data_IF_351249859273
#
_entry.id   IF_351249859273
#
_cell.length_a   1.000
_cell.length_b   1.000
_cell.length_c   1.000
_cell.angle_alpha   90.00
_cell.angle_beta   90.00
_cell.angle_gamma   90.00
#
_symmetry.space_group_name_H-M   'P 1'
#
loop_
_entity.id
_entity.type
_entity.pdbx_description
1 polymer ?
#
# COMPACT_ATOMS: atom_id res chain seq x y z
N UNK A 1 -51.20 -10.79 16.73
CA UNK A 1 -49.79 -11.55 17.71
C UNK A 1 -48.95 -9.95 17.45
N UNK A 2 -48.36 -10.27 16.05
CA UNK A 2 -46.62 -9.63 15.87
C UNK A 2 -47.04 -8.23 16.44
N UNK A 3 -48.37 -6.98 16.09
CA UNK A 3 -48.27 -5.45 16.31
C UNK A 3 -48.28 -5.82 18.16
N UNK A 4 -48.59 -6.43 19.07
CA UNK A 4 -48.45 -6.74 20.45
C UNK A 4 -46.93 -7.19 20.97
N UNK A 5 -46.48 -7.48 19.80
CA UNK A 5 -45.47 -8.36 20.45
C UNK A 5 -44.29 -6.78 19.83
N UNK A 6 -44.35 -6.74 18.98
CA UNK A 6 -43.49 -5.24 18.73
C UNK A 6 -43.65 -3.91 19.54
N UNK A 7 -45.02 -3.41 19.73
CA UNK A 7 -45.24 -2.36 21.06
C UNK A 7 -44.64 -2.86 22.39
N UNK A 8 -44.40 -4.08 22.88
CA UNK A 8 -43.46 -4.85 23.86
C UNK A 8 -42.26 -4.06 23.88
N UNK A 9 -41.91 -4.59 22.75
CA UNK A 9 -40.53 -4.48 22.44
C UNK A 9 -39.86 -2.57 22.53
N UNK A 10 -40.80 -2.14 21.88
CA UNK A 10 -40.45 -0.74 21.70
C UNK A 10 -40.80 0.00 23.22
N UNK A 11 -41.34 -0.06 24.19
CA UNK A 11 -41.43 0.44 25.58
C UNK A 11 -40.46 -0.33 26.33
N UNK A 12 -39.85 -1.66 26.15
CA UNK A 12 -38.94 -2.08 26.91
C UNK A 12 -37.36 -1.10 26.44
N UNK A 13 -37.25 -0.65 25.43
CA UNK A 13 -36.16 0.22 25.12
C UNK A 13 -36.39 1.75 25.25
N UNK A 14 -37.25 2.09 25.28
CA UNK A 14 -37.47 3.42 25.80
C UNK A 14 -37.05 3.64 27.41
N UNK A 15 -37.35 2.46 28.77
CA UNK A 15 -37.52 2.33 29.93
C UNK A 15 -35.90 1.87 30.46
N UNK A 16 -35.20 1.28 29.44
CA UNK A 16 -33.74 1.06 29.43
C UNK A 16 -32.97 2.46 28.74
N UNK A 17 -33.30 3.12 28.02
CA UNK A 17 -32.43 4.23 27.65
C UNK A 17 -33.01 5.32 28.71
N UNK A 18 -33.95 5.24 29.63
CA UNK A 18 -34.19 6.58 30.77
C UNK A 18 -33.15 5.66 31.88
N UNK A 19 -32.99 4.43 32.20
CA UNK A 19 -32.11 4.03 33.12
C UNK A 19 -30.52 4.45 32.55
N UNK A 20 -30.27 4.20 31.45
CA UNK A 20 -28.73 4.56 30.67
C UNK A 20 -28.75 5.91 31.14
N UNK A 21 -29.76 7.23 30.74
CA UNK A 21 -29.40 8.36 31.06
C UNK A 21 -28.93 8.96 32.61
N UNK A 22 -29.65 8.25 33.67
CA UNK A 22 -29.77 8.24 34.93
C UNK A 22 -28.16 8.09 35.52
N UNK A 23 -27.49 7.29 35.31
CA UNK A 23 -26.62 6.82 35.87
C UNK A 23 -25.04 7.73 35.40
N UNK A 24 -25.31 8.46 33.98
CA UNK A 24 -24.35 9.23 33.46
C UNK A 24 -24.02 10.61 34.23
N UNK A 25 -24.36 10.99 35.17
CA UNK A 25 -23.53 12.47 35.20
C UNK A 25 -22.28 12.04 36.18
N UNK A 26 -21.72 10.99 36.60
CA UNK A 26 -20.63 11.47 37.08
C UNK A 26 -19.47 10.76 36.54
N UNK A 27 -19.15 10.50 35.46
CA UNK A 27 -18.20 10.21 34.10
C UNK A 27 -17.62 11.43 34.15
N UNK A 28 -17.97 12.38 33.84
CA UNK A 28 -17.49 13.61 33.76
C UNK A 28 -16.36 14.22 34.91
N UNK A 29 -16.65 13.66 36.24
CA UNK A 29 -15.96 14.49 36.81
C UNK A 29 -14.28 13.54 37.45
N UNK A 30 -14.49 12.39 36.78
CA UNK A 30 -13.62 11.53 36.93
C UNK A 30 -12.28 11.65 35.49
N UNK A 31 -12.79 12.07 34.77
CA UNK A 31 -11.97 11.99 33.39
C UNK A 31 -11.32 14.03 33.68
N UNK A 32 -11.56 14.42 34.33
CA UNK A 32 -11.03 15.79 34.45
C UNK A 32 -10.06 15.96 35.62
N UNK A 33 -10.05 14.88 36.63
CA UNK A 33 -8.83 14.46 37.35
C UNK A 33 -7.82 13.79 36.81
N UNK A 34 -8.16 13.05 35.65
CA UNK A 34 -6.78 12.72 35.15
C UNK A 34 -5.82 13.11 34.24
N UNK A 35 -6.43 14.32 33.40
CA UNK A 35 -5.93 15.17 32.63
C UNK A 35 -4.84 16.40 33.56
N UNK A 36 -5.46 16.29 35.01
CA UNK A 36 -4.21 17.21 35.32
C UNK A 36 -2.91 16.61 36.26
N UNK A 37 -3.00 15.14 36.43
CA UNK A 37 -1.87 14.78 37.27
C UNK A 37 -1.35 14.45 35.97
N UNK A 38 -1.44 13.78 34.56
CA UNK A 38 -0.60 13.84 33.60
C UNK A 38 0.29 15.06 33.28
N UNK A 39 -0.02 16.38 32.94
CA UNK A 39 0.49 17.15 32.72
C UNK A 39 1.82 17.86 33.85
N UNK A 40 2.06 17.21 35.11
CA UNK A 40 2.85 17.43 35.92
C UNK A 40 3.68 16.62 35.59
N UNK A 41 3.95 15.60 35.11
CA UNK A 41 4.96 14.25 34.61
C UNK A 41 6.23 14.85 34.11
N UNK A 42 5.74 15.56 33.02
CA UNK A 42 6.39 15.98 31.67
C UNK A 42 7.24 17.17 31.59
N UNK A 43 6.98 18.08 32.83
CA UNK A 43 7.93 19.30 32.90
C UNK A 43 9.10 18.84 33.37
N UNK A 44 10.11 17.46 33.83
CA UNK A 44 11.16 17.09 34.56
C UNK A 44 12.24 16.18 33.74
N UNK A 45 11.70 16.18 32.27
CA UNK A 45 12.90 15.20 31.63
C UNK A 45 13.30 15.85 30.17
N UNK A 46 13.81 16.83 30.43
CA UNK A 46 13.57 17.93 29.28
C UNK A 46 15.48 18.34 29.53
N UNK A 47 16.24 18.28 30.06
CA UNK A 47 17.74 18.19 30.30
C UNK A 47 18.63 16.75 30.49
N UNK A 48 18.73 16.99 28.91
CA UNK A 48 19.97 16.29 28.64
C UNK A 48 20.59 16.15 27.46
N UNK A 49 21.66 17.38 26.97
CA UNK A 49 22.41 17.64 25.69
C UNK A 49 23.60 15.99 25.88
N UNK A 50 24.26 16.02 24.84
CA UNK A 50 25.49 15.60 24.27
C UNK A 50 25.52 16.26 22.98
N UNK A 51 26.71 17.33 23.13
CA UNK A 51 27.78 17.57 22.52
C UNK A 51 28.50 17.05 21.15
N UNK A 52 29.24 18.23 20.39
CA UNK A 52 29.91 18.17 19.01
C UNK A 52 31.38 17.24 19.28
N UNK A 53 31.30 16.19 18.60
CA UNK A 53 32.25 16.17 17.75
C UNK A 53 32.22 14.65 17.08
N UNK A 54 32.73 14.42 15.84
CA UNK A 54 33.94 14.22 15.03
C UNK A 54 33.53 14.10 13.73
N UNK A 55 34.84 14.90 13.30
CA UNK A 55 34.42 14.99 11.98
C UNK A 55 35.60 13.54 10.98
N UNK A 56 34.91 12.72 10.69
CA UNK A 56 35.68 12.28 9.40
C UNK A 56 35.27 11.42 7.97
N UNK A 57 35.00 12.01 7.41
CA UNK A 57 34.87 11.66 5.37
C UNK A 57 34.93 10.08 5.52
N UNK A 58 34.28 9.76 4.68
CA UNK A 58 34.67 8.90 3.85
C UNK A 58 33.33 8.70 2.65
N UNK A 59 35.00 9.67 1.66
CA UNK A 59 34.57 10.03 0.19
C UNK A 59 34.12 8.58 -0.50
N UNK A 60 33.33 7.96 -1.17
CA UNK A 60 33.20 6.93 -2.41
C UNK A 60 33.63 7.43 -3.31
N UNK A 61 34.78 6.40 -3.89
CA UNK A 61 35.50 7.32 -5.42
C UNK A 61 34.49 7.41 -6.18
N UNK A 62 34.30 8.35 -6.89
CA UNK A 62 33.54 8.49 -8.18
C UNK A 62 34.94 7.94 -9.46
N UNK A 63 34.70 6.94 -9.72
CA UNK A 63 35.27 6.21 -10.75
C UNK A 63 34.13 5.43 -12.06
N UNK A 64 34.21 5.85 -13.20
CA UNK A 64 33.48 5.25 -14.40
C UNK A 64 34.64 5.27 -15.25
N UNK A 65 35.95 4.63 -15.10
CA UNK A 65 36.97 3.92 -16.59
C UNK A 65 35.79 3.34 -17.11
N UNK A 66 35.52 4.08 -18.26
CA UNK A 66 35.27 3.52 -19.68
C UNK A 66 36.48 3.59 -20.64
N UNK A 67 36.84 1.92 -20.78
CA UNK A 67 37.53 1.32 -22.09
C UNK A 67 36.68 1.58 -23.61
N UNK A 68 37.27 2.34 -23.86
CA UNK A 68 37.30 3.00 -25.47
C UNK A 68 38.14 1.50 -25.96
N UNK A 69 36.67 0.94 -26.77
CA UNK A 69 37.50 -0.10 -27.79
C UNK A 69 37.84 0.68 -29.00
N UNK A 70 39.20 0.70 -29.65
CA UNK A 70 39.51 0.69 -31.07
C UNK A 70 39.89 -1.01 -31.66
N UNK A 71 38.79 -0.59 -32.72
CA UNK A 71 39.51 -1.44 -33.83
C UNK A 71 40.44 -2.48 -33.96
N UNK A 72 39.79 -3.84 -34.26
CA UNK A 72 40.79 -4.17 -35.47
C UNK A 72 41.96 -4.01 -35.87
N UNK A 73 42.65 -4.91 -36.29
CA UNK A 73 43.62 -4.91 -37.48
C UNK A 73 44.66 -5.90 -37.10
N UNK A 74 43.91 -7.12 -37.86
CA UNK A 74 44.86 -8.12 -38.97
C UNK A 74 46.41 -8.64 -38.16
N UNK A 75 45.84 -10.09 -37.69
CA UNK A 75 47.05 -11.38 -38.27
C UNK A 75 47.25 -12.39 -38.72
N UNK A 76 47.76 -13.02 -39.67
CA UNK A 76 47.63 -14.38 -40.21
C UNK A 76 46.70 -14.74 -41.34
N UNK A 77 47.15 -14.11 -42.37
CA UNK A 77 47.45 -14.98 -43.37
C UNK A 77 47.73 -16.48 -43.29
N UNK A 78 46.89 -17.75 -43.76
CA UNK A 78 46.37 -18.54 -44.16
C UNK A 78 45.65 -18.95 -45.42
N UNK A 79 46.06 -18.65 -46.35
CA UNK A 79 45.88 -20.16 -47.68
C UNK A 79 45.17 -20.69 -47.71
N UNK A 80 44.51 -21.03 -48.68
CA UNK A 80 43.87 -22.12 -49.70
C UNK A 80 42.53 -22.86 -49.36
N UNK A 81 41.21 -22.66 -50.39
CA UNK A 81 40.98 -23.96 -50.92
C UNK A 81 39.55 -24.49 -50.15
N UNK A 82 38.75 -24.21 -50.59
CA UNK A 82 37.99 -24.06 -52.28
C UNK A 82 36.40 -24.55 -51.67
N UNK A 83 35.65 -24.87 -52.44
CA UNK A 83 34.04 -25.53 -52.96
C UNK A 83 33.21 -24.40 -52.27
N UNK A 84 32.52 -23.65 -53.43
CA UNK A 84 31.03 -23.58 -53.55
C UNK A 84 29.95 -24.10 -53.00
N UNK A 85 29.07 -24.63 -52.06
CA UNK A 85 27.69 -24.85 -52.00
C UNK A 85 26.73 -24.39 -51.59
N UNK A 86 25.66 -24.03 -52.36
CA UNK A 86 24.42 -23.20 -51.88
C UNK A 86 23.91 -23.55 -50.88
N UNK A 87 23.34 -23.09 -49.40
CA UNK A 87 22.50 -23.45 -49.09
C UNK A 87 21.89 -22.51 -48.27
N UNK A 88 21.00 -21.71 -48.73
CA UNK A 88 20.11 -20.36 -48.14
C UNK A 88 19.18 -21.07 -47.26
N UNK A 89 19.84 -20.94 -45.83
CA UNK A 89 19.35 -21.19 -44.38
C UNK A 89 18.65 -20.54 -44.45
N UNK A 90 17.68 -19.33 -44.64
CA UNK A 90 17.17 -18.07 -44.42
C UNK A 90 17.11 -18.31 -42.77
N UNK A 91 17.58 -17.52 -41.53
CA UNK A 91 17.16 -18.14 -40.35
C UNK A 91 16.65 -17.09 -39.96
N UNK A 92 14.82 -17.47 -39.70
CA UNK A 92 14.29 -16.76 -39.19
C UNK A 92 14.32 -15.40 -38.01
N UNK A 93 15.26 -14.43 -38.12
CA UNK A 93 15.45 -12.95 -37.55
C UNK A 93 14.20 -13.08 -36.72
N UNK A 94 14.00 -13.83 -35.55
CA UNK A 94 12.80 -13.30 -34.64
C UNK A 94 13.19 -12.11 -33.91
N UNK A 95 12.61 -11.35 -34.67
CA UNK A 95 12.25 -9.52 -34.15
C UNK A 95 12.21 -9.89 -32.59
N UNK A 96 13.22 -9.78 -31.93
CA UNK A 96 13.25 -9.16 -30.75
C UNK A 96 12.48 -7.69 -30.31
N UNK A 97 11.31 -7.98 -29.70
CA UNK A 97 11.31 -6.49 -29.13
C UNK A 97 11.99 -6.37 -28.08
N UNK A 98 13.01 -5.84 -27.92
CA UNK A 98 13.63 -5.21 -27.07
C UNK A 98 13.59 -3.72 -26.94
N UNK A 99 12.99 -3.43 -28.14
CA UNK A 99 12.74 -1.81 -27.72
C UNK A 99 11.49 -0.66 -26.82
N UNK A 100 11.00 -1.78 -26.42
CA UNK A 100 10.21 -1.70 -25.61
C UNK A 100 10.42 -1.55 -24.20
N UNK A 101 11.40 -2.18 -24.17
CA UNK A 101 12.12 -2.53 -22.11
C UNK A 101 13.08 -1.20 -22.10
N UNK A 102 13.77 -1.00 -22.96
CA UNK A 102 14.52 -0.02 -22.97
C UNK A 102 14.16 1.61 -22.51
N UNK A 103 12.67 1.62 -22.76
CA UNK A 103 12.12 3.38 -22.49
C UNK A 103 11.88 2.97 -20.99
N UNK A 104 11.14 1.62 -20.24
CA UNK A 104 11.36 1.74 -19.10
C UNK A 104 12.10 1.93 -18.48
N UNK A 105 13.50 1.76 -18.37
CA UNK A 105 14.41 2.43 -17.64
C UNK A 105 15.11 4.06 -17.39
N UNK A 106 13.83 5.04 -18.27
CA UNK A 106 14.25 6.00 -18.18
C UNK A 106 13.59 6.52 -17.22
N UNK A 107 12.55 6.18 -16.38
CA UNK A 107 11.50 6.96 -15.61
C UNK A 107 12.59 6.64 -14.19
N UNK A 108 12.94 7.22 -13.56
CA UNK A 108 13.85 6.98 -12.01
C UNK A 108 12.58 6.37 -11.08
N UNK A 109 12.57 4.66 -11.47
CA UNK A 109 11.89 4.23 -10.82
C UNK A 109 12.84 4.02 -9.40
N UNK A 110 11.89 4.02 -7.73
CA UNK A 110 12.66 4.19 -6.99
C UNK A 110 13.13 2.23 -6.49
N UNK A 111 14.25 2.24 -5.69
CA UNK A 111 14.91 0.90 -5.39
C UNK A 111 13.35 -0.06 -5.51
N UNK A 112 13.13 -1.72 -5.07
CA UNK A 112 12.36 -2.17 -5.40
C UNK A 112 11.80 -2.07 -3.81
N UNK A 113 13.24 -2.09 -2.72
CA UNK A 113 12.97 -2.05 -1.75
C UNK A 113 12.20 -0.97 -0.96
N UNK A 114 12.48 0.32 -1.62
CA UNK A 114 11.87 1.51 -1.18
C UNK A 114 9.84 1.63 -1.55
N UNK A 115 9.65 0.71 -2.82
CA UNK A 115 8.41 0.35 -3.06
C UNK A 115 7.94 -0.45 -2.56
N UNK A 116 8.33 -1.31 -1.72
CA UNK A 116 7.93 -2.53 -0.68
C UNK A 116 7.57 -1.82 0.45
N UNK A 117 8.83 -1.10 1.01
CA UNK A 117 8.52 0.06 2.61
C UNK A 117 7.29 0.97 2.46
N UNK A 118 6.86 1.80 0.94
CA UNK A 118 6.30 2.56 0.70
C UNK A 118 5.01 1.81 0.79
N UNK A 119 4.88 0.90 -0.35
CA UNK A 119 3.60 -0.07 -0.07
C UNK A 119 3.40 -0.76 1.75
N UNK A 120 4.51 -0.85 2.42
CA UNK A 120 3.67 -1.43 3.78
C UNK A 120 3.42 -0.22 4.70
N UNK A 121 4.05 0.58 4.57
CA UNK A 121 3.62 1.96 5.45
C UNK A 121 1.77 2.42 5.13
N UNK A 122 1.98 2.50 3.88
CA UNK A 122 0.68 2.66 3.44
C UNK A 122 -0.46 2.05 3.63
N UNK A 123 -0.31 0.56 3.54
CA UNK A 123 -0.89 -0.41 4.24
C UNK A 123 -1.05 -0.14 5.50
N UNK A 124 -0.38 -0.08 6.41
CA UNK A 124 -0.60 0.20 7.73
C UNK A 124 -1.02 1.11 8.14
N UNK A 125 -1.12 2.42 7.21
CA UNK A 125 -2.06 3.92 7.60
C UNK A 125 -3.43 3.40 7.21
N UNK A 126 -3.55 2.33 6.26
CA UNK A 126 -5.11 2.20 5.87
C UNK A 126 -5.81 1.23 6.48
N UNK A 127 -4.62 0.11 7.15
CA UNK A 127 -5.23 -0.46 8.60
C UNK A 127 -5.36 -0.03 9.99
N UNK A 128 -5.23 1.39 10.34
CA UNK A 128 -5.30 2.21 11.01
C UNK A 128 -6.85 2.91 10.76
N UNK A 129 -6.94 3.85 9.42
CA UNK A 129 -8.02 4.41 9.41
C UNK A 129 -9.33 3.45 9.26
N UNK A 130 -8.95 1.92 8.79
CA UNK A 130 -10.33 1.24 8.90
C UNK A 130 -11.03 0.44 10.25
N UNK A 131 -9.80 0.43 11.24
CA UNK A 131 -9.75 0.26 12.07
C UNK A 131 -10.55 1.12 13.08
N UNK A 132 -10.44 2.43 12.48
CA UNK A 132 -11.07 3.58 13.87
C UNK A 132 -12.62 3.37 13.27
N UNK A 133 -12.50 3.48 11.51
CA UNK A 133 -14.25 3.64 11.26
C UNK A 133 -14.44 1.93 12.08
N UNK A 134 -14.08 1.18 12.23
CA UNK A 134 -15.03 -0.11 12.56
C UNK A 134 -15.20 0.03 13.78
N UNK A 135 -14.17 0.35 15.01
CA UNK A 135 -14.28 0.70 16.27
C UNK A 135 -15.37 1.77 16.55
N UNK A 136 -15.81 2.69 16.41
CA UNK A 136 -16.53 3.80 16.40
C UNK A 136 -18.01 3.30 15.70
N UNK A 137 -18.17 2.28 14.43
CA UNK A 137 -19.09 1.59 14.42
C UNK A 137 -19.63 0.64 15.56
N UNK A 138 -18.72 0.04 16.14
CA UNK A 138 -18.70 -1.17 16.51
C UNK A 138 -19.15 -0.50 18.41
N UNK A 139 -18.43 0.79 18.72
CA UNK A 139 -19.33 1.33 19.81
C UNK A 139 -21.24 2.00 19.33
N UNK A 140 -21.66 1.92 18.21
CA UNK A 140 -22.75 2.43 18.33
C UNK A 140 -22.70 3.82 17.69
N UNK A 141 -21.84 4.16 17.03
CA UNK A 141 -21.46 5.71 16.84
C UNK A 141 -21.22 6.04 15.06
N UNK A 142 -21.09 7.13 14.91
CA UNK A 142 -20.88 7.09 13.17
C UNK A 142 -19.01 7.87 13.56
N UNK A 143 -18.47 7.76 12.44
CA UNK A 143 -17.12 8.47 12.69
C UNK A 143 -17.13 10.09 12.67
N UNK A 144 -16.04 10.70 13.10
CA UNK A 144 -16.79 12.08 13.64
C UNK A 144 -15.98 12.96 12.16
N UNK A 145 -16.53 14.04 11.88
CA UNK A 145 -15.97 14.93 10.22
C UNK A 145 -15.14 15.35 10.58
N UNK A 146 -13.94 15.84 10.44
CA UNK A 146 -13.01 16.98 10.19
C UNK A 146 -13.17 18.06 9.14
N UNK A 147 -13.98 17.86 8.37
CA UNK A 147 -13.91 19.08 7.21
C UNK A 147 -15.38 19.84 8.36
N UNK A 148 -16.26 19.27 9.09
CA UNK A 148 -17.57 19.82 9.92
C UNK A 148 -18.50 18.99 8.77
N UNK A 149 -19.85 19.04 9.69
CA UNK A 149 -21.05 18.28 8.68
C UNK A 149 -21.45 16.96 9.38
N UNK A 150 -22.16 16.20 8.53
CA UNK A 150 -22.93 15.05 8.95
C UNK A 150 -22.79 13.73 7.89
N UNK A 151 -21.87 14.43 6.24
CA UNK A 151 -21.52 13.41 5.57
C UNK A 151 -21.24 11.91 6.60
N UNK A 152 -20.42 11.91 6.92
CA UNK A 152 -19.83 10.30 7.67
C UNK A 152 -20.38 10.16 8.54
N UNK A 153 -21.57 11.01 9.02
CA UNK A 153 -22.65 10.03 9.44
C UNK A 153 -23.77 9.45 9.06
N UNK A 154 -24.30 10.26 7.84
CA UNK A 154 -25.04 10.03 7.01
C UNK A 154 -24.64 8.77 5.70
N UNK A 155 -23.84 8.58 5.90
CA UNK A 155 -23.22 7.12 5.32
C UNK A 155 -22.56 6.21 6.36
N UNK A 156 -22.53 6.18 6.78
CA UNK A 156 -22.59 5.11 8.26
C UNK A 156 -23.58 4.78 8.65
N UNK A 157 -24.58 5.67 8.79
CA UNK A 157 -25.81 5.30 9.42
C UNK A 157 -26.90 3.98 7.83
N UNK A 158 -26.21 4.25 6.71
CA UNK A 158 -26.53 3.86 5.58
C UNK A 158 -27.00 2.21 5.39
N UNK A 159 -27.57 2.02 4.82
CA UNK A 159 -27.51 0.46 4.35
C UNK A 159 -26.50 -0.35 3.43
N UNK A 160 -25.64 0.79 2.92
CA UNK A 160 -24.57 0.22 2.22
C UNK A 160 -23.16 0.27 3.16
N UNK A 161 -23.49 0.46 4.27
CA UNK A 161 -22.22 0.44 5.06
C UNK A 161 -21.62 -1.11 5.57
N UNK A 162 -23.28 -1.94 5.72
CA UNK A 162 -23.47 -3.19 6.13
C UNK A 162 -23.15 -3.85 4.91
N UNK A 163 -22.21 -4.96 4.56
CA UNK A 163 -22.36 -6.05 3.51
C UNK A 163 -22.71 -7.11 4.23
N UNK A 164 -23.62 -7.93 3.93
CA UNK A 164 -24.10 -9.02 4.38
C UNK A 164 -24.09 -8.48 6.24
N UNK A 165 -24.59 -7.60 6.80
CA UNK A 165 -24.31 -7.24 8.29
C UNK A 165 -22.70 -7.02 8.80
N UNK A 166 -21.96 -7.38 7.76
CA UNK A 166 -20.46 -6.85 8.01
C UNK A 166 -20.36 -5.77 7.78
N UNK A 167 -19.78 -4.52 8.63
CA UNK A 167 -19.25 -3.16 8.26
C UNK A 167 -18.31 -3.07 7.03
N UNK A 168 -18.30 -2.63 6.05
CA UNK A 168 -17.31 -2.38 5.02
C UNK A 168 -15.86 -2.32 5.68
N UNK A 169 -15.54 -1.65 6.40
CA UNK A 169 -14.45 -1.20 7.02
C UNK A 169 -13.30 -2.04 6.99
N UNK A 170 -14.37 -3.44 7.77
CA UNK A 170 -13.63 -4.83 8.41
C UNK A 170 -12.66 -5.26 6.84
N UNK A 171 -14.13 -5.48 5.82
CA UNK A 171 -13.50 -5.68 4.68
C UNK A 171 -12.37 -4.94 4.02
N UNK A 172 -11.92 -3.63 4.30
CA UNK A 172 -10.95 -2.43 3.83
C UNK A 172 -9.86 -2.96 4.97
N UNK A 173 -9.93 -3.65 6.19
CA UNK A 173 -8.30 -3.94 6.95
C UNK A 173 -8.55 -5.58 6.13
N UNK A 174 -9.27 -6.37 5.87
CA UNK A 174 -8.57 -7.62 5.19
C UNK A 174 -7.68 -7.27 4.00
N UNK A 175 -8.61 -6.58 3.37
CA UNK A 175 -7.74 -5.92 2.35
C UNK A 175 -6.37 -5.47 2.20
N UNK A 176 -6.32 -4.10 3.25
CA UNK A 176 -4.60 -4.08 3.31
C UNK A 176 -3.95 -4.74 4.45
N UNK A 177 -4.33 -5.76 5.06
CA UNK A 177 -3.62 -6.69 5.47
C UNK A 177 -3.05 -8.13 4.33
N UNK A 178 -4.28 -8.17 3.68
CA UNK A 178 -3.65 -8.81 2.12
C UNK A 178 -2.46 -8.05 1.39
N UNK A 179 -2.71 -6.64 1.27
CA UNK A 179 -1.28 -6.31 0.88
C UNK A 179 -0.30 -5.98 1.39
N UNK A 180 -0.80 -5.74 2.57
CA UNK A 180 1.09 -6.22 3.35
C UNK A 180 1.44 -7.42 3.55
N UNK A 181 0.78 -8.56 3.48
CA UNK A 181 1.20 -9.70 3.37
C UNK A 181 1.88 -9.97 1.86
N UNK A 182 1.58 -9.19 1.08
CA UNK A 182 1.75 -9.20 -0.54
C UNK A 182 3.24 -8.38 -0.39
N UNK A 183 3.39 -7.37 0.38
CA UNK A 183 4.64 -6.80 0.51
C UNK A 183 5.74 -7.49 1.02
N UNK A 184 5.50 -8.54 1.92
CA UNK A 184 6.37 -9.18 2.93
C UNK A 184 7.02 -10.19 1.63
N UNK A 185 5.79 -11.02 1.06
CA UNK A 185 6.13 -12.07 -0.18
C UNK A 185 7.16 -11.43 -0.93
N UNK A 186 8.57 -12.19 -0.97
CA UNK A 186 9.39 -12.05 -1.97
C UNK A 186 9.73 -12.84 -3.43
N UNK A 187 10.31 -12.52 -4.31
CA UNK A 187 9.74 -13.07 -5.70
C UNK A 187 8.43 -12.17 -6.26
N UNK A 188 8.35 -13.09 -7.84
CA UNK A 188 7.26 -12.75 -9.03
C UNK A 188 5.81 -13.25 -8.28
N UNK A 189 5.32 -13.97 -7.45
CA UNK A 189 4.34 -14.23 -6.94
C UNK A 189 3.81 -13.29 -6.40
N UNK A 190 4.80 -12.22 -4.94
CA UNK A 190 4.23 -11.34 -4.48
C UNK A 190 3.69 -9.84 -5.64
N UNK A 191 5.06 -10.02 -6.45
CA UNK A 191 4.34 -8.73 -7.02
C UNK A 191 2.97 -9.00 -7.89
N UNK A 192 2.95 -10.19 -8.56
CA UNK A 192 1.51 -9.91 -9.09
C UNK A 192 0.33 -9.69 -8.32
N UNK A 193 0.44 -10.86 -6.64
CA UNK A 193 -0.87 -10.76 -6.33
C UNK A 193 -0.69 -9.57 -5.40
N UNK A 194 0.44 -8.61 -5.32
CA UNK A 194 0.09 -7.15 -4.94
C UNK A 194 -0.83 -6.19 -5.83
N UNK A 195 -0.44 -6.87 -7.18
CA UNK A 195 -1.27 -5.81 -7.80
C UNK A 195 -2.16 -6.05 -8.35
N UNK A 196 -2.46 -7.37 -8.34
CA UNK A 196 -4.25 -7.99 -8.55
C UNK A 196 -5.01 -7.59 -7.09
N UNK A 197 -4.61 -7.61 -5.87
CA UNK A 197 -5.54 -7.40 -4.71
C UNK A 197 -5.48 -5.90 -4.87
N UNK A 198 -4.61 -4.89 -5.24
CA UNK A 198 -4.58 -3.88 -5.24
C UNK A 198 -5.58 -2.85 -6.44
N UNK A 199 -5.64 -3.59 -7.46
CA UNK A 199 -6.72 -3.68 -8.36
C UNK A 199 -8.23 -3.89 -8.01
N UNK A 200 -8.04 -4.97 -6.86
CA UNK A 200 -9.39 -5.14 -6.69
C UNK A 200 -9.99 -4.24 -5.37
N UNK A 201 -8.89 -3.86 -4.96
CA UNK A 201 -9.20 -2.85 -3.31
C UNK A 201 -9.59 -1.57 -4.27
N UNK A 202 -8.90 -0.85 -5.47
CA UNK A 202 -9.18 -0.04 -6.09
C UNK A 202 -10.59 0.26 -6.49
N UNK A 203 -11.03 -1.12 -7.24
CA UNK A 203 -12.45 -1.63 -8.15
C UNK A 203 -13.49 -1.30 -6.59
N UNK A 204 -12.91 -1.70 -5.44
CA UNK A 204 -14.30 -1.90 -4.61
C UNK A 204 -14.36 -0.25 -3.88
N UNK A 205 -13.13 0.16 -4.20
CA UNK A 205 -12.83 1.96 -3.83
C UNK A 205 -13.90 2.74 -4.69
N UNK A 206 -13.81 2.76 -6.01
CA UNK A 206 -14.69 3.20 -6.88
C UNK A 206 -15.56 3.17 -6.57
N UNK A 207 -16.34 1.64 -6.58
CA UNK A 207 -17.93 1.59 -6.24
C UNK A 207 -18.31 2.13 -4.80
N UNK A 208 -17.72 2.17 -3.66
CA UNK A 208 -17.40 3.08 -2.57
C UNK A 208 -18.29 4.88 -3.03
N UNK A 209 -16.85 5.06 -3.74
CA UNK A 209 -17.30 6.69 -4.25
C UNK A 209 -18.38 7.02 -5.15
N UNK A 210 -18.73 5.69 -6.11
CA UNK A 210 -19.92 6.03 -6.69
C UNK A 210 -21.23 5.91 -6.11
N UNK A 211 -21.56 5.17 -5.08
CA UNK A 211 -22.56 4.89 -3.80
C UNK A 211 -22.60 6.25 -3.18
N UNK A 212 -21.52 6.57 -2.64
CA UNK A 212 -21.81 8.33 -1.87
C UNK A 212 -21.88 9.34 -2.74
N UNK A 213 -21.70 9.44 -3.98
CA UNK A 213 -21.76 10.64 -5.34
C UNK A 213 -23.33 10.46 -5.73
N UNK A 214 -23.61 9.24 -6.10
CA UNK A 214 -25.11 9.33 -6.61
C UNK A 214 -26.21 8.75 -6.04
N UNK A 215 -25.92 7.81 -5.41
CA UNK A 215 -27.19 7.11 -4.25
C UNK A 215 -27.42 8.04 -2.94
N UNK A 216 -25.98 8.19 -1.89
CA UNK A 216 -26.46 8.68 -0.81
C UNK A 216 -26.36 10.27 -0.61
N UNK A 217 -25.41 10.49 -1.49
CA UNK A 217 -25.45 12.51 -2.12
C UNK A 217 -25.08 12.73 -0.54
N UNK A 218 -23.77 12.08 -0.13
CA UNK A 218 -23.00 12.51 0.77
C UNK A 218 -21.61 12.16 1.06
N UNK A 219 -20.59 12.60 1.57
CA UNK A 219 -19.26 12.10 1.15
C UNK A 219 -18.80 11.68 2.46
N UNK A 220 -18.80 10.96 2.62
CA UNK A 220 -17.39 10.91 4.18
C UNK A 220 -15.73 10.83 3.73
N UNK A 221 -15.24 12.03 4.38
CA UNK A 221 -13.93 11.96 4.16
C UNK A 221 -12.82 10.55 4.13
N UNK A 222 -13.51 9.55 5.33
CA UNK A 222 -12.59 8.67 6.01
C UNK A 222 -12.43 7.77 4.29
N UNK A 223 -13.81 7.56 4.04
CA UNK A 223 -13.64 6.55 2.32
C UNK A 223 -13.03 7.48 1.43
N UNK A 224 -13.05 8.55 1.17
CA UNK A 224 -12.56 9.21 0.70
C UNK A 224 -10.89 9.20 0.53
N UNK A 225 -10.44 9.29 2.27
CA UNK A 225 -8.75 8.62 2.48
C UNK A 225 -8.35 7.47 2.31
N UNK A 226 -9.40 6.65 2.16
CA UNK A 226 -9.46 5.76 2.07
C UNK A 226 -9.00 5.08 0.56
N UNK A 227 -9.62 5.55 -0.48
CA UNK A 227 -9.97 5.37 -1.64
C UNK A 227 -8.36 6.20 -1.88
N UNK A 228 -8.26 7.19 -1.40
CA UNK A 228 -6.60 7.59 -1.82
C UNK A 228 -5.56 6.67 -1.64
N UNK A 229 -5.80 6.54 -0.52
CA UNK A 229 -4.44 5.05 -0.33
C UNK A 229 -4.61 4.02 -0.95
N UNK A 230 -5.85 3.01 -1.16
CA UNK A 230 -6.13 2.30 -2.07
C UNK A 230 -5.02 2.64 -3.67
N UNK A 231 -5.52 4.00 -3.92
CA UNK A 231 -4.93 4.33 -5.36
C UNK A 231 -3.96 4.61 -5.49
N UNK A 232 -3.56 5.46 -4.20
CA UNK A 232 -1.96 5.12 -4.11
C UNK A 232 -1.31 3.93 -4.21
N UNK A 233 -1.63 2.79 -3.58
CA UNK A 233 -1.31 1.49 -3.51
C UNK A 233 -1.18 0.71 -4.34
N UNK A 234 -2.19 0.96 -5.37
CA UNK A 234 -2.38 0.52 -6.80
C UNK A 234 -0.98 1.04 -8.01
N UNK A 235 -0.90 2.26 -7.38
CA UNK A 235 0.63 2.80 -8.28
C UNK A 235 1.97 1.80 -8.26
N UNK A 236 1.86 1.97 -6.60
CA UNK A 236 3.31 1.43 -5.82
C UNK A 236 3.40 -0.26 -6.48
N UNK A 237 2.04 -0.93 -6.22
CA UNK A 237 1.94 -2.61 -6.83
C UNK A 237 2.60 -2.16 -8.23
N UNK A 238 1.78 -1.53 -8.75
CA UNK A 238 1.71 -1.39 -10.31
C UNK A 238 3.32 -1.30 -10.73
N UNK A 239 4.32 -0.31 -10.49
CA UNK A 239 4.98 0.53 -10.35
C UNK A 239 6.24 -1.05 -10.32
N UNK A 240 5.99 -1.67 -9.12
CA UNK A 240 6.79 -3.08 -8.73
C UNK A 240 6.52 -4.02 -9.72
N UNK A 241 5.28 -3.92 -10.20
CA UNK A 241 5.21 -5.51 -11.00
C UNK A 241 5.89 -5.02 -12.65
N UNK A 242 5.39 -4.16 -13.08
CA UNK A 242 5.78 -3.63 -13.87
C UNK A 242 7.17 -2.83 -14.28
N UNK A 243 8.42 -2.47 -13.20
CA UNK A 243 9.49 -2.56 -13.38
C UNK A 243 10.26 -3.77 -12.61
N UNK A 244 9.79 -4.90 -12.52
CA UNK A 244 10.23 -5.77 -11.97
C UNK A 244 10.24 -7.63 -12.08
N UNK A 245 8.73 -7.65 -12.76
CA UNK A 245 8.29 -8.54 -13.44
C UNK A 245 9.60 -9.32 -14.31
N UNK A 246 9.84 -10.50 -14.26
CA UNK A 246 10.43 -11.54 -14.98
C UNK A 246 12.47 -11.19 -14.71
N UNK A 247 12.95 -10.30 -13.54
CA UNK A 247 13.92 -10.34 -13.22
C UNK A 247 14.62 -11.31 -12.66
N UNK A 248 13.81 -12.37 -12.25
CA UNK A 248 13.76 -13.48 -11.41
C UNK A 248 14.43 -14.87 -12.17
N UNK A 249 14.33 -14.35 -13.71
CA UNK A 249 14.66 -15.55 -14.97
C UNK A 249 15.66 -15.40 -15.35
N UNK A 250 16.28 -13.87 -14.90
CA UNK A 250 17.80 -13.72 -15.47
C UNK A 250 18.85 -15.24 -14.69
N UNK A 251 19.18 -15.88 -15.58
CA UNK A 251 20.02 -17.01 -14.72
C UNK A 251 21.20 -16.29 -14.25
N UNK A 252 21.54 -16.15 -13.22
CA UNK A 252 22.72 -15.63 -12.44
C UNK A 252 23.82 -16.56 -13.48
N UNK A 253 24.64 -15.70 -13.90
CA UNK A 253 25.70 -15.74 -14.99
C UNK A 253 26.86 -16.36 -13.86
N UNK A 254 26.98 -17.71 -13.87
CA UNK A 254 28.10 -18.85 -12.88
C UNK A 254 28.94 -17.22 -13.00
N UNK A 255 29.57 -17.30 -11.90
CA UNK A 255 31.01 -16.57 -11.67
C UNK A 255 31.52 -16.99 -12.51
N UNK A 256 32.61 -16.61 -13.37
CA UNK A 256 33.58 -17.21 -14.22
C UNK A 256 34.83 -17.49 -13.10
N UNK A 257 34.03 -19.33 -13.72
CA UNK A 257 35.39 -20.25 -13.40
C UNK A 257 36.52 -19.67 -14.22
N UNK A 258 37.53 -18.71 -13.43
CA UNK A 258 38.65 -18.16 -14.39
C UNK A 258 39.83 -18.27 -12.88
N UNK A 259 39.96 -19.04 -11.77
CA UNK A 259 41.06 -19.26 -11.74
C UNK A 259 41.75 -20.78 -11.48
N UNK A 260 41.64 -21.37 -12.70
CA UNK A 260 42.94 -22.73 -12.74
C UNK A 260 43.82 -22.27 -13.37
N UNK A 261 44.51 -21.64 -13.29
CA UNK A 261 46.47 -22.15 -13.96
C UNK A 261 47.14 -21.52 -12.55
#
# INVERSE_FOLDING_TARGET
MERLEYRRQVLTDEEDTRRGRALRPDLRDQRQRQDHDALSGELQAGTDRPRRADARRVLVPLNPEVPRSPSDERGASLRRLNISFGALTARPRHGRPAALSTARYRLGVPSERLLRIAAAVLAVIGIGVATYITVTDAGGGAPTCLAGGHGCATVANSHYSHLAGINVAVFGIVGYVLLLAAAAVPADPGRFSGFALALVGFGFSAYLTYLELFVINAICQWCVASAVLMTLLLVVNAARAFAYVGTDLAPAQPASQADEV
#
